data_IF_448300202775
#
_entry.id   IF_448300202775
#
_cell.length_a   1.000
_cell.length_b   1.000
_cell.length_c   1.000
_cell.angle_alpha   90.00
_cell.angle_beta   90.00
_cell.angle_gamma   90.00
#
_symmetry.space_group_name_H-M   'P 1'
#
loop_
_entity.id
_entity.type
_entity.pdbx_description
1 polymer ?
#
# COMPACT_ATOMS: atom_id res chain seq x y z
N UNK A 1 12.66 2.75 -2.76
CA UNK A 1 11.49 1.43 -2.18
C UNK A 1 11.27 0.59 -2.75
N UNK A 2 11.55 0.52 -4.37
CA UNK A 2 11.51 -0.73 -4.63
C UNK A 2 12.20 -2.19 -3.86
N UNK A 3 11.06 -3.06 -3.92
CA UNK A 3 11.56 -4.58 -3.61
C UNK A 3 9.82 -4.70 -2.82
N UNK A 4 9.75 -6.57 -2.56
CA UNK A 4 8.93 -7.43 -2.84
C UNK A 4 8.48 -6.95 -0.96
N UNK A 5 6.72 -6.46 -0.72
CA UNK A 5 6.93 -6.32 0.99
C UNK A 5 5.62 -6.86 1.08
N UNK A 6 5.59 -7.22 2.59
CA UNK A 6 4.11 -7.94 3.09
C UNK A 6 3.95 -6.61 3.93
N UNK A 7 2.69 -6.12 3.79
CA UNK A 7 1.98 -5.29 4.43
C UNK A 7 1.02 -5.72 5.53
N UNK A 8 0.95 -5.91 7.14
CA UNK A 8 0.08 -5.96 8.03
C UNK A 8 -1.27 -4.64 7.85
N UNK A 9 -1.93 -5.30 7.11
CA UNK A 9 -2.57 -4.09 7.28
C UNK A 9 -4.43 -4.07 8.56
N UNK A 10 -4.15 -3.36 8.80
CA UNK A 10 -5.50 -3.73 9.93
C UNK A 10 -6.46 -2.43 9.55
N UNK A 11 -7.70 -2.53 9.23
CA UNK A 11 -8.68 -1.50 8.80
C UNK A 11 -9.39 -1.17 10.32
N UNK A 12 -9.85 -0.21 10.44
CA UNK A 12 -11.10 0.08 11.78
C UNK A 12 -12.31 -0.24 11.90
N UNK A 13 -12.99 0.23 12.90
CA UNK A 13 -13.84 -0.67 13.25
C UNK A 13 -14.49 -2.02 13.20
N UNK A 14 -13.36 -2.80 13.53
CA UNK A 14 -13.16 -4.19 13.24
C UNK A 14 -13.70 -4.83 11.93
N UNK A 15 -13.35 -4.09 10.82
CA UNK A 15 -13.54 -4.59 9.37
C UNK A 15 -12.70 -5.70 8.92
N UNK A 16 -11.07 -6.20 9.56
CA UNK A 16 -10.61 -6.90 9.69
C UNK A 16 -9.45 -6.81 9.73
N UNK A 17 -8.12 -7.86 9.69
CA UNK A 17 -6.54 -7.47 9.51
C UNK A 17 -6.03 -8.68 8.27
N UNK A 18 -5.10 -8.49 7.97
CA UNK A 18 -4.70 -9.19 6.63
C UNK A 18 -3.59 -8.71 6.07
N UNK A 19 -2.61 -9.66 5.53
CA UNK A 19 -1.42 -9.61 4.97
C UNK A 19 -1.67 -9.08 3.55
N UNK A 20 -0.98 -8.05 3.07
CA UNK A 20 -0.68 -8.14 1.34
C UNK A 20 0.45 -8.18 1.20
N UNK A 21 0.68 -8.67 -0.53
CA UNK A 21 1.65 -9.18 -0.68
C UNK A 21 2.08 -8.13 -1.68
N UNK A 22 3.35 -7.06 -1.77
CA UNK A 22 3.54 -5.88 -2.57
C UNK A 22 4.84 -5.73 -3.05
N UNK A 23 4.64 -5.81 -4.66
CA UNK A 23 6.20 -5.30 -5.43
C UNK A 23 6.01 -4.10 -6.02
N UNK A 24 6.78 -3.14 -5.53
CA UNK A 24 6.87 -1.92 -5.87
C UNK A 24 8.61 -1.63 -6.32
N UNK A 25 8.31 -0.67 -7.80
CA UNK A 25 9.00 -0.44 -8.52
C UNK A 25 9.50 0.59 -8.79
N UNK A 26 10.40 2.14 -8.09
CA UNK A 26 10.79 3.51 -8.34
C UNK A 26 11.06 3.12 -10.02
N UNK A 27 10.37 4.00 -10.52
CA UNK A 27 10.16 4.27 -11.97
C UNK A 27 10.70 5.67 -11.93
N UNK A 28 10.97 6.40 -13.42
CA UNK A 28 11.26 7.65 -13.63
C UNK A 28 10.42 8.72 -13.02
N UNK A 29 10.66 9.76 -12.80
CA UNK A 29 10.01 11.25 -12.35
C UNK A 29 8.85 11.09 -11.28
N UNK A 30 9.77 10.08 -10.06
CA UNK A 30 8.70 10.14 -9.15
C UNK A 30 7.44 9.02 -9.25
N UNK A 31 7.83 8.16 -10.00
CA UNK A 31 6.73 7.60 -9.94
C UNK A 31 6.82 5.76 -9.38
N UNK A 32 6.40 4.97 -9.27
CA UNK A 32 5.78 3.76 -8.48
C UNK A 32 5.17 2.94 -9.65
N UNK A 33 5.11 1.53 -10.36
CA UNK A 33 4.97 0.80 -10.41
C UNK A 33 4.68 -0.26 -9.83
N UNK A 34 3.94 -1.25 -9.75
CA UNK A 34 4.31 -2.86 -9.38
C UNK A 34 2.83 -3.86 -9.34
N UNK A 35 2.54 -4.52 -8.36
CA UNK A 35 1.91 -5.05 -8.08
C UNK A 35 1.15 -5.48 -6.74
N UNK A 36 0.05 -5.90 -6.39
CA UNK A 36 -0.74 -5.72 -5.27
C UNK A 36 -1.74 -7.38 -5.35
N UNK A 37 -1.81 -8.11 -3.80
CA UNK A 37 -2.38 -8.96 -3.72
C UNK A 37 -2.54 -9.23 -2.34
N UNK A 38 -3.90 -8.82 -2.09
CA UNK A 38 -4.09 -9.01 -0.35
C UNK A 38 -5.86 -8.98 -0.25
N UNK A 39 -6.17 -8.80 0.58
CA UNK A 39 -7.90 -9.34 1.30
C UNK A 39 -8.96 -7.83 0.47
N UNK A 40 -7.40 -6.86 0.07
CA UNK A 40 -8.88 -5.66 -0.57
C UNK A 40 -8.56 -6.00 -2.10
N UNK A 41 -7.80 -6.33 -3.08
CA UNK A 41 -7.84 -6.63 -4.08
C UNK A 41 -6.66 -7.39 -5.02
N UNK A 42 -6.49 -7.62 -6.11
CA UNK A 42 -5.42 -8.36 -6.57
C UNK A 42 -5.67 -7.68 -7.33
N UNK A 43 -4.29 -6.96 -8.28
CA UNK A 43 -4.24 -6.15 -9.42
C UNK A 43 -2.65 -5.63 -9.29
N UNK A 44 -2.04 -4.77 -10.87
CA UNK A 44 -1.17 -3.82 -11.08
C UNK A 44 -1.65 -2.85 -9.99
N UNK A 45 -0.42 -2.13 -9.37
CA UNK A 45 -0.46 -0.88 -9.04
C UNK A 45 0.01 0.35 -9.55
N UNK A 46 -0.79 1.40 -8.92
CA UNK A 46 0.27 2.96 -10.12
C UNK A 46 0.54 3.91 -8.60
N UNK A 47 1.52 4.49 -8.63
CA UNK A 47 1.80 5.61 -7.66
C UNK A 47 2.52 6.30 -8.06
N UNK A 48 3.32 7.23 -6.69
CA UNK A 48 4.29 7.65 -6.51
C UNK A 48 4.67 8.17 -5.44
N UNK A 49 6.18 8.81 -5.56
CA UNK A 49 6.95 8.87 -4.63
C UNK A 49 7.34 10.03 -4.46
N UNK A 50 7.70 10.56 -2.78
CA UNK A 50 8.90 11.73 -2.78
C UNK A 50 9.75 11.52 -1.87
N UNK A 51 11.28 11.97 -1.47
CA UNK A 51 11.60 10.98 -0.37
C UNK A 51 11.42 9.70 0.01
N UNK A 52 11.31 9.88 1.18
CA UNK A 52 10.72 8.66 1.80
C UNK A 52 8.97 8.16 1.68
N UNK A 53 8.18 9.12 1.49
CA UNK A 53 7.08 9.18 1.23
C UNK A 53 6.34 8.32 -0.27
N UNK A 54 5.00 7.03 -0.23
CA UNK A 54 4.82 7.31 -1.09
C UNK A 54 3.36 6.97 -1.21
N UNK A 55 2.86 6.96 -2.29
CA UNK A 55 0.98 6.82 -2.56
C UNK A 55 1.19 5.91 -3.92
N UNK A 56 -0.40 4.73 -3.45
CA UNK A 56 -0.26 3.92 -4.56
C UNK A 56 -1.88 3.67 -4.33
N UNK A 57 -2.50 3.30 -5.52
CA UNK A 57 -3.85 2.64 -5.77
C UNK A 57 -4.04 1.55 -6.07
N UNK A 58 -5.00 0.71 -5.30
CA UNK A 58 -5.57 -0.38 -6.05
C UNK A 58 -7.01 0.09 -6.21
N UNK A 59 -7.65 -0.76 -7.02
CA UNK A 59 -9.24 -0.70 -7.19
C UNK A 59 -9.41 -2.26 -6.81
N UNK A 60 -11.05 -1.86 -6.09
CA UNK A 60 -11.24 -3.12 -5.32
C UNK A 60 -12.53 -3.40 -6.03
N UNK A 61 -12.30 -4.39 -7.37
CA UNK A 61 -13.26 -4.31 -8.15
C UNK A 61 -14.73 -5.04 -7.73
N UNK A 62 -15.15 -5.79 -6.51
CA UNK A 62 -16.16 -5.76 -5.87
C UNK A 62 -17.35 -5.02 -5.34
N UNK A 63 -16.26 -3.79 -4.54
CA UNK A 63 -17.06 -2.63 -4.52
C UNK A 63 -16.89 -1.61 -5.14
N UNK A 64 -16.01 -1.63 -6.38
CA UNK A 64 -16.10 -0.33 -7.49
C UNK A 64 -15.59 0.88 -6.85
N UNK A 65 -14.89 0.28 -6.13
CA UNK A 65 -13.84 1.22 -5.12
C UNK A 65 -12.33 1.69 -5.27
N UNK A 66 -11.69 3.05 -5.55
CA UNK A 66 -10.24 2.97 -5.14
C UNK A 66 -10.12 2.98 -3.93
N UNK A 67 -8.55 2.26 -3.73
CA UNK A 67 -8.20 2.46 -2.17
C UNK A 67 -6.60 2.84 -2.74
N UNK A 68 -6.43 3.91 -1.35
CA UNK A 68 -5.25 4.68 -1.69
C UNK A 68 -4.08 3.90 -0.72
N UNK A 69 -3.25 3.18 -0.54
CA UNK A 69 -2.17 3.52 0.04
C UNK A 69 -0.97 4.46 0.17
N UNK A 70 -1.12 5.33 1.55
CA UNK A 70 -0.17 6.52 2.09
C UNK A 70 0.71 6.12 2.85
N UNK A 71 2.07 5.72 2.47
CA UNK A 71 3.15 5.56 3.64
C UNK A 71 4.25 6.06 3.69
N UNK A 72 5.15 5.76 4.55
CA UNK A 72 6.84 6.48 4.54
C UNK A 72 7.38 4.81 5.29
N UNK A 73 8.76 5.02 4.42
CA UNK A 73 9.75 4.41 4.69
C UNK A 73 10.41 4.98 6.03
N UNK A 74 10.69 3.90 7.25
CA UNK A 74 11.23 4.62 8.39
C UNK A 74 12.87 4.22 8.29
N UNK A 75 13.52 5.01 8.99
CA UNK A 75 15.16 4.88 9.41
C UNK A 75 15.07 2.89 9.67
N UNK A 76 14.50 2.35 10.48
CA UNK A 76 14.51 0.71 11.04
C UNK A 76 14.52 0.02 9.84
N UNK A 77 13.89 0.49 8.33
CA UNK A 77 13.78 -0.11 7.48
C UNK A 77 12.47 -0.75 6.98
N UNK A 78 11.36 -0.59 7.98
CA UNK A 78 10.16 -0.75 7.77
C UNK A 78 9.19 0.80 7.69
N UNK A 79 7.70 0.30 6.94
CA UNK A 79 7.39 1.00 6.56
C UNK A 79 5.82 1.49 7.11
N UNK A 80 5.53 2.39 7.52
CA UNK A 80 3.94 2.51 8.11
C UNK A 80 2.82 3.69 7.68
N UNK A 81 1.83 3.06 7.47
CA UNK A 81 1.03 4.01 6.93
C UNK A 81 -0.50 3.95 7.07
N UNK A 82 -1.29 4.98 6.21
CA UNK A 82 -3.01 4.54 6.19
C UNK A 82 -3.29 4.08 4.93
N UNK A 83 -4.84 3.16 5.39
CA UNK A 83 -5.13 2.84 3.88
C UNK A 83 -6.74 4.04 3.87
N UNK A 84 -6.66 4.60 2.62
CA UNK A 84 -8.13 5.73 2.35
C UNK A 84 -8.72 4.87 1.52
N UNK A 85 -9.75 5.40 1.88
CA UNK A 85 -11.11 5.13 0.31
C UNK A 85 -12.07 5.97 0.64
N UNK A 86 -12.09 6.83 -0.77
CA UNK A 86 -13.47 7.78 -0.44
C UNK A 86 -12.79 9.03 0.41
N UNK A 87 -11.34 9.64 0.13
CA UNK A 87 -11.01 10.50 1.25
C UNK A 87 -10.99 10.62 2.56
N UNK A 88 -11.22 9.00 3.51
CA UNK A 88 -11.85 8.89 4.89
C UNK A 88 -10.44 7.71 4.72
N UNK A 89 -9.66 7.99 5.94
CA UNK A 89 -9.07 6.88 6.77
C UNK A 89 -9.58 5.67 7.00
N UNK A 90 -9.91 4.21 6.48
CA UNK A 90 -10.25 3.04 6.69
C UNK A 90 -9.34 2.27 7.69
N UNK A 91 -8.45 2.45 7.82
CA UNK A 91 -7.52 1.87 9.05
C UNK A 91 -6.03 2.27 8.71
N UNK A 92 -5.36 1.58 9.22
CA UNK A 92 -3.51 1.36 9.20
C UNK A 92 -2.54 0.14 8.49
N UNK A 93 -1.49 0.79 8.17
CA UNK A 93 -0.91 -1.08 7.92
C UNK A 93 0.77 -0.67 8.38
N UNK A 94 1.52 -1.99 8.85
CA UNK A 94 2.73 -1.60 8.66
C UNK A 94 3.40 -2.66 7.87
N UNK A 95 4.67 -2.52 7.02
CA UNK A 95 5.37 -3.14 5.96
C UNK A 95 6.51 -3.16 6.37
N UNK A 96 6.87 -4.94 5.98
CA UNK A 96 8.62 -5.11 6.00
C UNK A 96 9.14 -5.57 4.51
N UNK A 97 9.97 -5.51 4.21
CA UNK A 97 10.44 -5.75 2.91
C UNK A 97 11.18 -7.55 2.92
N UNK A 98 10.35 -8.27 1.83
CA UNK A 98 10.75 -9.43 2.04
C UNK A 98 11.96 -10.01 1.66
N UNK A 99 12.52 -10.59 2.69
CA UNK A 99 14.01 -11.31 2.24
C UNK A 99 14.13 -12.12 0.95
#
# INVERSE_FOLDING_TARGET
MSGNWIFDVTLAGGAGRGNAEITMTQEDEGKISGSYSGQLANGAIGGTYEGNSFEFAITNDQMGIEIIYRGELEENGTVTGSVIAQGQSMGTFSGKKKM
#
